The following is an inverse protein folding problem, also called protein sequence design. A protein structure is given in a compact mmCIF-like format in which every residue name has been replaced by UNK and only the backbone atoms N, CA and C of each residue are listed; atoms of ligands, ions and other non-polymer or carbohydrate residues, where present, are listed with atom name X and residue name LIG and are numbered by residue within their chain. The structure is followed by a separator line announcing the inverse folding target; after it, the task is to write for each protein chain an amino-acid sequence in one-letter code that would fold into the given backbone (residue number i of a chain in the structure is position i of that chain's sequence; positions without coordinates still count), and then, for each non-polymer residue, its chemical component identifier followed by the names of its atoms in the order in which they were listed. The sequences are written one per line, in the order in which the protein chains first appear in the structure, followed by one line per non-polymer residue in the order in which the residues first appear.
data_IF_338253777800
#
_entry.id   IF_338253777800
#
_cell.length_a   1.000
_cell.length_b   1.000
_cell.length_c   1.000
_cell.angle_alpha   90.00
_cell.angle_beta   90.00
_cell.angle_gamma   90.00
#
_symmetry.space_group_name_H-M   'P 1'
#
loop_
_entity.id
_entity.type
_entity.pdbx_description
1 polymer ?
#
# COMPACT_ATOMS: atom_id res chain seq x y z
N UNK A 1 37.25 -44.52 -2.66
CA UNK A 1 37.52 -43.41 -2.60
C UNK A 1 36.41 -41.75 -2.71
N UNK A 2 36.93 -40.78 -2.14
CA UNK A 2 35.90 -39.74 -2.01
C UNK A 2 35.57 -39.04 -2.96
N UNK A 3 34.37 -38.72 -3.02
CA UNK A 3 33.83 -38.50 -4.25
C UNK A 3 33.93 -36.70 -4.24
N UNK A 4 34.30 -36.45 -5.76
CA UNK A 4 34.68 -34.66 -5.56
C UNK A 4 33.16 -34.17 -5.64
N UNK A 5 32.36 -34.83 -5.60
CA UNK A 5 30.65 -34.07 -5.59
C UNK A 5 30.51 -33.64 -3.78
N UNK A 6 31.23 -34.75 -3.15
CA UNK A 6 31.01 -34.73 -1.95
C UNK A 6 31.30 -33.61 -1.16
N UNK A 7 32.85 -33.32 -1.55
CA UNK A 7 33.84 -32.80 -1.37
C UNK A 7 33.33 -30.86 -1.88
N UNK A 8 32.75 -30.74 -2.73
CA UNK A 8 32.02 -29.63 -3.20
C UNK A 8 31.03 -29.00 -2.23
N UNK A 9 30.44 -30.23 -1.73
CA UNK A 9 29.19 -29.75 -0.85
C UNK A 9 29.86 -29.58 0.45
N UNK A 10 30.85 -30.30 1.23
CA UNK A 10 31.54 -29.96 2.51
C UNK A 10 32.20 -28.47 2.85
N UNK A 11 31.54 -27.42 2.56
CA UNK A 11 31.89 -26.00 3.30
C UNK A 11 32.53 -26.61 4.27
N UNK A 12 33.76 -25.70 5.04
CA UNK A 12 33.95 -26.19 6.25
C UNK A 12 32.98 -24.60 7.30
N UNK A 13 33.04 -25.02 8.60
CA UNK A 13 32.53 -24.53 9.33
C UNK A 13 32.37 -23.18 9.27
N UNK A 14 34.00 -22.36 8.84
CA UNK A 14 33.83 -21.12 8.51
C UNK A 14 33.00 -20.68 7.21
N UNK A 15 33.47 -21.25 6.18
CA UNK A 15 32.61 -21.15 4.79
C UNK A 15 31.26 -21.28 4.57
N UNK A 16 30.71 -22.04 5.63
CA UNK A 16 29.09 -21.62 6.03
C UNK A 16 28.18 -20.74 6.83
N UNK A 17 29.29 -20.35 7.39
CA UNK A 17 29.20 -19.01 8.51
C UNK A 17 29.03 -18.20 7.67
N UNK A 18 30.42 -17.78 6.71
CA UNK A 18 30.15 -16.45 5.50
C UNK A 18 28.80 -16.72 4.21
N UNK A 19 28.61 -17.93 3.92
CA UNK A 19 27.29 -18.08 3.32
C UNK A 19 26.26 -17.53 3.83
N UNK A 20 26.42 -18.21 5.18
CA UNK A 20 25.07 -17.64 6.14
C UNK A 20 25.06 -16.52 6.03
N UNK A 21 25.69 -15.68 6.78
CA UNK A 21 26.04 -14.28 7.07
C UNK A 21 25.99 -13.45 5.98
N UNK A 22 25.95 -13.87 4.69
CA UNK A 22 25.66 -13.24 3.37
C UNK A 22 24.01 -13.04 3.16
N UNK A 23 23.41 -14.07 3.35
CA UNK A 23 22.17 -14.32 3.26
C UNK A 23 21.59 -13.49 4.29
N UNK A 24 21.77 -13.69 5.52
CA UNK A 24 21.41 -12.52 6.12
C UNK A 24 21.45 -11.16 5.95
N UNK A 25 23.08 -10.87 6.14
CA UNK A 25 22.99 -9.42 5.53
C UNK A 25 21.60 -8.78 4.06
N UNK A 26 21.79 -9.57 3.09
CA UNK A 26 20.69 -9.41 2.10
C UNK A 26 19.39 -8.77 2.34
N UNK A 27 19.13 -9.79 3.73
CA UNK A 27 17.55 -9.85 4.33
C UNK A 27 16.96 -8.69 5.00
N UNK A 28 18.30 -8.43 6.35
CA UNK A 28 18.58 -7.40 6.40
C UNK A 28 18.62 -5.95 6.06
N UNK A 29 19.36 -6.02 4.43
CA UNK A 29 19.28 -4.78 3.74
C UNK A 29 17.75 -4.52 2.99
N UNK A 30 17.35 -5.52 2.50
CA UNK A 30 15.84 -5.23 2.05
C UNK A 30 14.61 -5.09 3.12
N UNK A 31 14.87 -5.58 4.28
CA UNK A 31 14.00 -5.53 4.80
C UNK A 31 13.77 -4.57 5.72
N UNK A 32 15.29 -3.47 5.88
CA UNK A 32 15.38 -2.18 6.36
C UNK A 32 15.03 -1.29 5.49
N UNK A 33 15.20 -1.58 4.14
CA UNK A 33 14.65 -0.12 3.29
C UNK A 33 13.04 -0.58 3.21
N UNK A 34 12.31 -1.76 3.09
CA UNK A 34 11.44 -2.18 2.72
C UNK A 34 10.22 -1.28 3.98
N UNK A 35 10.49 -1.94 5.01
CA UNK A 35 10.15 -0.85 6.35
C UNK A 35 9.92 0.60 6.73
N UNK A 36 11.35 0.85 6.19
CA UNK A 36 11.51 2.53 6.36
C UNK A 36 10.31 3.01 5.25
N UNK A 37 10.09 2.48 4.12
CA UNK A 37 9.16 2.39 3.03
C UNK A 37 8.19 2.84 3.44
N UNK A 38 7.37 1.39 4.42
CA UNK A 38 6.44 1.18 4.67
C UNK A 38 5.91 2.35 5.95
N UNK A 39 6.04 2.64 6.93
CA UNK A 39 6.86 3.55 7.45
C UNK A 39 6.29 4.85 7.17
N UNK A 40 7.11 5.37 6.19
CA UNK A 40 6.92 6.58 5.49
C UNK A 40 5.08 6.85 4.96
N UNK A 41 4.96 6.02 4.38
CA UNK A 41 3.68 5.70 3.24
C UNK A 41 2.58 5.50 4.70
N UNK A 42 2.86 5.03 5.80
CA UNK A 42 2.10 4.65 6.37
C UNK A 42 1.70 5.95 7.50
N UNK A 43 2.70 6.69 7.65
CA UNK A 43 2.59 8.47 8.35
C UNK A 43 2.11 8.88 7.15
N UNK A 44 2.31 9.14 5.78
CA UNK A 44 1.14 9.17 4.79
C UNK A 44 -0.05 9.87 4.72
N UNK A 45 -0.34 8.20 4.77
CA UNK A 45 -1.55 7.59 4.78
C UNK A 45 -2.89 8.68 6.04
N UNK A 46 -2.05 7.88 6.95
CA UNK A 46 -2.18 8.72 8.32
C UNK A 46 -2.78 10.09 8.55
N UNK A 47 -1.40 10.88 7.51
CA UNK A 47 -2.27 12.39 7.82
C UNK A 47 -2.90 12.54 6.72
N UNK A 48 -3.83 11.64 5.67
CA UNK A 48 -4.79 11.96 4.85
C UNK A 48 -5.81 11.18 5.31
N UNK A 49 -6.14 10.53 6.36
CA UNK A 49 -7.39 9.88 6.98
C UNK A 49 -8.47 11.31 7.12
N UNK A 50 -7.89 12.36 7.67
CA UNK A 50 -8.90 13.42 8.17
C UNK A 50 -9.79 13.85 6.69
N UNK A 51 -8.56 14.08 6.09
CA UNK A 51 -9.31 13.95 4.29
C UNK A 51 -10.44 13.36 3.74
N UNK A 52 -9.89 11.95 4.01
CA UNK A 52 -10.50 10.86 3.12
C UNK A 52 -11.91 10.78 4.19
N UNK A 53 -12.29 10.64 5.44
CA UNK A 53 -13.54 11.02 6.43
C UNK A 53 -13.89 12.11 5.48
N UNK A 54 -13.95 13.09 5.19
CA UNK A 54 -14.33 14.57 4.38
C UNK A 54 -15.24 13.81 3.11
N UNK A 55 -14.45 13.19 2.85
CA UNK A 55 -14.62 12.66 1.41
C UNK A 55 -15.99 11.61 1.40
N UNK A 56 -15.66 11.00 2.71
CA UNK A 56 -16.96 9.75 3.03
C UNK A 56 -18.05 10.56 3.16
N UNK A 57 -17.91 11.79 4.13
CA UNK A 57 -19.05 12.46 4.39
C UNK A 57 -19.60 12.95 3.46
N UNK A 58 -18.89 13.61 2.37
CA UNK A 58 -19.27 13.93 0.75
C UNK A 58 -20.27 13.37 0.36
N UNK A 59 -19.79 12.40 0.25
CA UNK A 59 -20.21 10.79 -0.48
C UNK A 59 -21.77 10.09 0.13
N UNK A 60 -21.56 10.12 1.35
CA UNK A 60 -22.67 10.13 1.80
C UNK A 60 -23.76 10.73 2.37
N UNK A 61 -23.54 12.39 1.83
CA UNK A 61 -24.13 13.39 2.47
C UNK A 61 -25.17 13.96 1.40
N UNK A 62 -25.70 14.98 1.11
CA UNK A 62 -26.60 15.64 0.57
C UNK A 62 -26.48 15.81 -0.90
N UNK A 63 -25.07 16.86 -0.72
CA UNK A 63 -24.27 17.74 -1.68
C UNK A 63 -23.94 16.71 -2.87
N UNK A 64 -23.35 15.33 -2.38
CA UNK A 64 -23.11 14.80 -3.50
C UNK A 64 -24.13 14.28 -4.55
N UNK A 65 -25.12 13.72 -4.07
CA UNK A 65 -26.73 13.98 -5.08
C UNK A 65 -27.20 14.86 -5.35
N UNK A 66 -26.70 15.79 -5.08
CA UNK A 66 -27.08 17.49 -5.55
C UNK A 66 -26.13 18.03 -7.07
N UNK A 67 -24.91 17.63 -6.62
CA UNK A 67 -23.55 17.49 -7.63
C UNK A 67 -23.34 16.64 -8.63
N UNK A 68 -24.33 15.01 -8.35
CA UNK A 68 -24.69 14.46 -9.44
C UNK A 68 -25.59 14.72 -10.56
N UNK A 69 -26.57 15.03 -9.38
CA UNK A 69 -28.27 15.59 -9.99
C UNK A 69 -27.62 16.76 -11.63
N UNK A 70 -26.78 17.51 -10.90
CA UNK A 70 -25.97 18.53 -11.45
C UNK A 70 -25.32 18.06 -13.23
N UNK A 71 -24.42 16.78 -12.79
CA UNK A 71 -23.78 16.17 -13.79
C UNK A 71 -24.49 15.49 -14.97
N UNK A 72 -25.55 14.91 -14.41
CA UNK A 72 -26.51 14.30 -15.02
C UNK A 72 -27.42 14.99 -16.12
N UNK A 73 -27.69 16.42 -15.35
CA UNK A 73 -27.87 17.06 -16.41
C UNK A 73 -27.17 17.86 -17.46
N UNK A 74 -26.22 17.78 -17.55
CA UNK A 74 -25.05 18.20 -18.05
C UNK A 74 -25.02 19.94 -18.02
N UNK A 75 -24.84 20.49 -16.55
CA UNK A 75 -24.36 21.75 -16.22
C UNK A 75 -23.09 22.00 -15.72
N UNK A 76 -22.69 20.85 -15.66
CA UNK A 76 -21.01 21.31 -15.22
C UNK A 76 -20.43 21.15 -16.36
N UNK A 77 -19.28 22.17 -16.13
CA UNK A 77 -18.15 21.96 -17.29
C UNK A 77 -17.40 20.79 -17.39
N UNK A 78 -17.10 20.81 -18.81
CA UNK A 78 -17.07 18.77 -20.10
C UNK A 78 -16.00 18.80 -19.52
N UNK A 79 -15.16 19.71 -18.90
CA UNK A 79 -13.19 19.71 -18.71
C UNK A 79 -13.36 19.39 -17.16
N UNK A 80 -14.12 19.50 -16.58
CA UNK A 80 -13.79 19.34 -14.99
C UNK A 80 -13.92 17.59 -14.95
N UNK A 81 -12.87 17.17 -14.20
CA UNK A 81 -12.75 15.32 -13.25
C UNK A 81 -13.57 15.28 -12.49
N UNK A 82 -14.54 14.85 -12.79
CA UNK A 82 -15.81 14.04 -12.12
C UNK A 82 -15.62 13.07 -11.49
N UNK A 83 -14.59 12.02 -11.26
CA UNK A 83 -14.39 10.31 -10.77
C UNK A 83 -14.77 10.25 -9.65
N UNK A 84 -14.88 11.87 -8.51
CA UNK A 84 -16.26 11.68 -7.23
C UNK A 84 -17.05 11.38 -7.78
N UNK A 85 -18.06 11.72 -8.26
CA UNK A 85 -19.27 11.64 -8.90
C UNK A 85 -19.34 9.90 -8.89
N UNK A 86 -18.20 9.36 -9.65
CA UNK A 86 -18.68 7.30 -9.33
C UNK A 86 -19.38 7.42 -8.72
N UNK A 87 -20.25 6.51 -8.53
CA UNK A 87 -20.15 5.52 -6.94
C UNK A 87 -19.25 4.88 -7.02
N UNK A 88 -18.58 3.51 -8.02
CA UNK A 88 -17.48 2.71 -7.93
C UNK A 88 -16.33 3.27 -7.38
N UNK A 89 -16.10 4.34 -7.85
CA UNK A 89 -15.10 5.03 -7.40
C UNK A 89 -14.66 5.23 -5.94
N UNK A 90 -15.30 6.29 -5.66
CA UNK A 90 -15.54 6.20 -3.59
C UNK A 90 -15.47 5.26 -3.25
N UNK A 91 -16.70 3.69 -3.74
CA UNK A 91 -16.67 3.24 -2.81
C UNK A 91 -16.34 1.96 -2.70
N UNK A 92 -14.84 2.13 -3.74
CA UNK A 92 -13.78 1.14 -3.95
C UNK A 92 -12.59 1.40 -2.85
N UNK A 93 -12.43 2.67 -3.29
CA UNK A 93 -11.61 3.68 -2.34
C UNK A 93 -11.26 3.32 -0.76
N UNK A 94 -12.77 3.93 -0.60
CA UNK A 94 -13.19 3.53 1.04
C UNK A 94 -13.32 2.12 1.50
N UNK A 95 -13.63 1.42 0.52
CA UNK A 95 -13.26 -0.27 1.26
C UNK A 95 -12.22 -0.66 0.92
N UNK A 96 -11.04 -0.10 0.30
CA UNK A 96 -9.78 -0.34 0.48
C UNK A 96 -8.86 0.23 1.68
N UNK A 97 -9.49 1.40 2.17
CA UNK A 97 -9.20 1.97 3.17
C UNK A 97 -9.67 1.33 4.44
N UNK A 98 -10.82 0.88 4.39
CA UNK A 98 -11.27 -0.15 5.89
C UNK A 98 -10.26 -0.88 5.64
N UNK A 99 -9.88 -2.14 5.07
CA UNK A 99 -8.96 -3.08 4.70
C UNK A 99 -7.65 -2.32 5.00
N UNK A 100 -6.91 -1.91 4.98
CA UNK A 100 -5.53 -0.96 5.30
C UNK A 100 -5.75 -1.06 7.22
N UNK A 101 -7.11 -0.37 7.33
CA UNK A 101 -7.39 0.38 8.78
C UNK A 101 -7.27 -1.40 9.49
N UNK A 102 -8.10 -2.40 8.96
CA UNK A 102 -7.52 -3.55 9.56
C UNK A 102 -6.28 -4.17 9.88
N UNK A 103 -5.85 -3.77 8.86
CA UNK A 103 -4.13 -4.49 9.08
C UNK A 103 -3.19 -3.76 9.69
N UNK A 104 -3.76 -2.25 10.22
CA UNK A 104 -2.51 -1.60 10.68
C UNK A 104 -3.82 -0.74 11.87
N UNK A 105 -2.72 -0.45 13.40
CA UNK A 105 -3.52 -0.02 14.24
C UNK A 105 -2.69 1.66 14.50
N UNK A 106 -3.97 1.99 14.23
CA UNK A 106 -3.18 3.50 14.22
C UNK A 106 -3.75 4.39 15.48
#
# INVERSE_FOLDING_TARGET
MISTGKKENRMNKQERAVERIKQMEEILDEATVLLDELDEKLSEYERLLPRIKKLEEYYTGKLWKDDLALDEAGKLPKDLKRGVLSQDGIYNMLEKSRDVNRHVTF
#
